data_IF_923338934483
#
_entry.id   IF_923338934483
#
_cell.length_a   1.000
_cell.length_b   1.000
_cell.length_c   1.000
_cell.angle_alpha   90.00
_cell.angle_beta   90.00
_cell.angle_gamma   90.00
#
_symmetry.space_group_name_H-M   'P 1'
#
loop_
_entity.id
_entity.type
_entity.pdbx_description
1 polymer ?
#
# COMPACT_ATOMS: atom_id res chain seq x y z
N UNK A 1 34.81 7.95 -14.01
CA UNK A 1 33.83 6.66 -14.22
C UNK A 1 32.90 7.25 -14.08
N UNK A 2 31.90 6.95 -14.67
CA UNK A 2 30.26 7.27 -14.79
C UNK A 2 30.18 6.30 -13.62
N UNK A 3 29.11 7.64 -12.56
CA UNK A 3 28.40 6.41 -11.48
C UNK A 3 27.58 5.18 -12.02
N UNK A 4 27.41 4.42 -11.00
CA UNK A 4 26.49 2.93 -11.24
C UNK A 4 25.28 3.47 -11.10
N UNK A 5 24.32 2.73 -11.73
CA UNK A 5 23.04 2.79 -12.03
C UNK A 5 22.03 1.62 -10.87
N UNK A 6 20.99 1.78 -10.40
CA UNK A 6 20.21 1.03 -10.06
C UNK A 6 18.77 1.46 -10.78
N UNK A 7 17.92 0.40 -11.81
CA UNK A 7 16.96 0.51 -12.30
C UNK A 7 15.74 0.68 -11.59
N UNK A 8 14.96 1.08 -11.42
CA UNK A 8 13.46 0.75 -11.11
C UNK A 8 12.38 0.43 -11.93
N UNK A 9 11.84 -0.23 -12.23
CA UNK A 9 11.09 -0.54 -13.33
C UNK A 9 9.50 -0.58 -12.93
N UNK A 10 8.81 0.59 -13.27
CA UNK A 10 7.16 1.00 -12.67
C UNK A 10 6.89 0.77 -13.97
N UNK A 11 7.05 0.05 -14.82
CA UNK A 11 6.15 -0.04 -16.06
C UNK A 11 5.39 -1.40 -15.94
N UNK A 12 4.15 -1.57 -16.79
CA UNK A 12 3.59 -2.83 -16.56
C UNK A 12 2.18 -2.80 -15.41
N UNK A 13 2.36 -1.63 -14.42
CA UNK A 13 1.78 -1.78 -12.94
C UNK A 13 0.36 -1.13 -13.24
N UNK A 14 0.00 -1.02 -14.32
CA UNK A 14 -1.64 0.18 -15.06
C UNK A 14 -2.91 -0.56 -14.43
N UNK A 15 -2.88 -1.88 -13.42
CA UNK A 15 -3.47 -2.19 -12.49
C UNK A 15 -3.39 -2.31 -11.15
N UNK A 16 -2.36 -1.93 -11.22
CA UNK A 16 -1.98 -1.79 -9.29
C UNK A 16 -0.79 -0.71 -8.98
N UNK A 17 -2.01 -0.06 -8.60
CA UNK A 17 -1.38 1.72 -8.28
C UNK A 17 -0.36 1.37 -6.55
N UNK A 18 -0.76 0.43 -5.75
CA UNK A 18 -0.07 0.23 -4.66
C UNK A 18 1.53 -0.34 -4.88
N UNK A 19 1.63 -0.57 -6.20
CA UNK A 19 2.90 -1.47 -6.51
C UNK A 19 4.08 -0.33 -6.63
N UNK A 20 3.67 1.06 -7.56
CA UNK A 20 3.95 2.13 -7.90
C UNK A 20 3.93 3.25 -6.75
N UNK A 21 3.19 3.01 -5.58
CA UNK A 21 3.57 3.54 -3.88
C UNK A 21 4.83 2.84 -3.85
N UNK A 22 4.62 1.17 -3.35
CA UNK A 22 5.82 0.62 -2.65
C UNK A 22 7.03 1.21 -3.87
N UNK A 23 7.42 1.36 -5.29
CA UNK A 23 8.96 1.38 -5.40
C UNK A 23 8.73 3.10 -5.17
N UNK A 24 8.36 4.22 -4.87
CA UNK A 24 8.04 5.58 -4.32
C UNK A 24 8.70 5.58 -3.12
N UNK A 25 8.58 4.85 -1.76
CA UNK A 25 8.87 4.27 -0.80
C UNK A 25 9.92 3.73 -0.69
N UNK A 26 10.54 3.23 -1.52
CA UNK A 26 11.41 2.08 -1.33
C UNK A 26 12.78 3.03 -2.20
N UNK A 27 12.38 3.59 -3.20
CA UNK A 27 13.37 4.85 -3.59
C UNK A 27 13.73 6.03 -2.77
N UNK A 28 13.06 6.48 -1.88
CA UNK A 28 12.56 7.25 -0.89
C UNK A 28 13.56 6.82 0.27
N UNK A 29 13.44 5.67 0.50
CA UNK A 29 14.73 5.18 1.92
C UNK A 29 15.79 5.40 1.11
N UNK A 30 16.13 4.84 -0.03
CA UNK A 30 17.15 4.66 -0.89
C UNK A 30 18.16 5.86 -0.88
N UNK A 31 17.40 7.16 -0.96
CA UNK A 31 17.42 8.34 -0.95
C UNK A 31 17.89 9.00 0.49
N UNK A 32 17.78 8.18 1.52
CA UNK A 32 18.10 8.13 3.01
C UNK A 32 19.85 8.14 2.69
N UNK A 33 19.91 6.69 2.32
CA UNK A 33 21.31 6.47 2.48
C UNK A 33 22.36 7.10 1.46
N UNK A 34 23.61 7.61 2.27
CA UNK A 34 24.38 8.64 1.40
C UNK A 34 25.67 7.51 0.74
N UNK A 35 25.60 6.15 1.49
CA UNK A 35 26.22 5.51 0.65
C UNK A 35 25.53 4.63 -0.61
N UNK A 36 24.52 4.46 -0.59
CA UNK A 36 23.75 4.45 -1.98
C UNK A 36 23.81 5.35 -2.70
N UNK A 37 23.39 6.60 -2.39
CA UNK A 37 23.10 7.95 -3.23
C UNK A 37 24.94 8.39 -3.74
N UNK A 38 26.25 7.91 -2.93
CA UNK A 38 27.63 7.99 -3.15
C UNK A 38 28.03 7.16 -4.79
N UNK A 39 27.46 5.85 -4.46
CA UNK A 39 28.08 4.97 -5.02
C UNK A 39 26.60 5.02 -6.57
N UNK A 40 25.61 5.14 -6.49
CA UNK A 40 24.47 4.79 -7.54
C UNK A 40 23.65 6.14 -7.78
N UNK A 41 23.30 5.96 -8.98
CA UNK A 41 22.14 7.20 -9.69
C UNK A 41 21.22 5.97 -9.96
N UNK A 42 20.18 6.73 -9.47
CA UNK A 42 18.84 6.33 -8.94
C UNK A 42 18.16 6.31 -10.78
N UNK A 43 17.42 5.36 -11.46
CA UNK A 43 16.82 5.35 -12.40
C UNK A 43 15.92 4.94 -12.43
N UNK A 44 14.47 5.80 -12.45
CA UNK A 44 12.97 5.46 -12.91
C UNK A 44 12.52 5.20 -13.90
N UNK A 45 12.38 4.09 -14.88
CA UNK A 45 11.52 3.93 -15.87
C UNK A 45 10.22 3.94 -15.51
N UNK A 46 8.98 4.39 -16.38
CA UNK A 46 8.01 4.73 -16.01
C UNK A 46 7.11 5.25 -17.21
N UNK A 47 5.80 4.92 -17.39
CA UNK A 47 4.46 5.03 -18.42
C UNK A 47 4.38 7.09 -18.06
N UNK A 48 3.71 7.27 -19.15
CA UNK A 48 3.69 8.53 -18.94
C UNK A 48 2.29 8.85 -17.87
N UNK A 49 1.15 8.07 -18.18
CA UNK A 49 -0.14 8.25 -16.84
C UNK A 49 0.62 8.29 -15.56
N UNK A 50 1.69 7.90 -14.82
CA UNK A 50 2.08 7.70 -13.70
C UNK A 50 3.46 8.34 -13.31
N UNK A 51 3.67 8.85 -14.39
CA UNK A 51 5.01 9.79 -14.11
C UNK A 51 5.21 10.99 -12.97
N UNK A 52 3.89 11.71 -12.46
CA UNK A 52 3.83 12.30 -11.69
C UNK A 52 4.19 11.79 -9.78
N UNK A 53 3.54 10.47 -9.37
CA UNK A 53 4.26 10.03 -8.58
C UNK A 53 5.38 10.10 -8.18
N UNK A 54 6.12 10.56 -8.74
CA UNK A 54 7.98 10.75 -8.95
C UNK A 54 8.31 11.78 -9.11
N UNK A 55 7.20 12.63 -9.39
CA UNK A 55 7.96 13.97 -9.72
C UNK A 55 8.31 14.93 -8.24
N UNK A 56 7.91 14.33 -7.15
CA UNK A 56 8.48 14.68 -5.91
C UNK A 56 9.79 14.32 -5.35
N UNK A 57 10.51 14.02 -6.18
CA UNK A 57 12.14 13.73 -5.79
C UNK A 57 12.86 14.83 -6.89
N UNK A 58 12.61 15.36 -7.52
CA UNK A 58 13.11 16.42 -9.15
C UNK A 58 14.37 15.95 -9.42
N UNK A 59 15.71 16.01 -9.28
CA UNK A 59 16.88 15.77 -9.68
C UNK A 59 17.55 14.82 -8.77
N UNK A 60 17.14 14.33 -7.83
CA UNK A 60 17.87 13.35 -6.88
C UNK A 60 17.62 11.93 -7.60
N UNK A 61 16.56 11.97 -8.44
CA UNK A 61 16.24 10.50 -9.47
C UNK A 61 16.04 10.74 -11.04
N UNK A 62 16.43 10.00 -11.91
CA UNK A 62 16.83 10.10 -13.44
C UNK A 62 15.35 9.55 -13.89
N UNK A 63 14.82 10.61 -14.05
CA UNK A 63 13.12 9.50 -14.56
C UNK A 63 12.90 9.55 -16.14
N UNK A 64 12.71 8.41 -16.43
CA UNK A 64 12.66 7.82 -17.76
C UNK A 64 11.04 7.85 -18.17
N UNK A 65 10.51 8.42 -18.59
CA UNK A 65 9.24 8.41 -19.39
C UNK A 65 9.31 7.25 -20.64
N UNK A 66 8.64 5.99 -20.82
CA UNK A 66 8.21 5.19 -21.93
C UNK A 66 6.70 5.39 -22.33
N UNK A 67 6.75 6.08 -23.62
CA UNK A 67 5.45 6.09 -23.80
C UNK A 67 5.18 5.27 -25.55
N UNK A 68 5.83 4.00 -25.16
CA UNK A 68 5.17 2.72 -26.03
C UNK A 68 4.33 2.04 -25.79
N UNK A 69 3.79 1.57 -26.74
CA UNK A 69 2.65 0.45 -27.26
C UNK A 69 3.72 -1.29 -27.40
N UNK A 70 4.48 -0.50 -28.11
CA UNK A 70 5.16 -1.89 -28.66
C UNK A 70 6.14 -2.63 -27.89
N UNK A 71 6.21 -4.31 -27.91
CA UNK A 71 6.29 -4.45 -26.59
C UNK A 71 8.22 -4.72 -27.17
N UNK A 72 8.38 -5.12 -28.25
CA UNK A 72 9.62 -5.00 -29.17
C UNK A 72 10.79 -3.90 -28.79
N UNK A 73 9.76 -2.61 -29.24
CA UNK A 73 10.43 -1.35 -28.74
C UNK A 73 10.74 -1.49 -27.29
N UNK A 74 10.01 -1.25 -26.57
CA UNK A 74 10.44 -1.50 -24.97
C UNK A 74 11.58 -2.26 -24.73
N UNK A 75 11.33 -3.79 -24.93
CA UNK A 75 12.17 -4.59 -24.87
C UNK A 75 14.36 -4.08 -25.05
N UNK A 76 13.93 -3.38 -26.23
CA UNK A 76 15.17 -2.79 -27.08
C UNK A 76 15.53 -1.42 -26.09
N UNK A 77 14.94 -0.60 -25.37
CA UNK A 77 14.74 0.23 -24.56
C UNK A 77 15.38 0.00 -23.44
N UNK A 78 15.18 -1.01 -23.02
CA UNK A 78 15.05 -1.65 -21.46
C UNK A 78 16.90 -2.18 -21.26
N UNK A 79 17.15 -2.83 -22.89
CA UNK A 79 18.13 -3.71 -22.98
C UNK A 79 19.36 -2.50 -23.22
N UNK A 80 18.86 -1.56 -23.75
CA UNK A 80 20.19 -0.44 -23.85
C UNK A 80 20.10 0.10 -22.66
N UNK A 81 19.09 0.54 -21.71
CA UNK A 81 19.44 1.28 -20.25
C UNK A 81 20.21 0.43 -19.83
N UNK A 82 20.37 -1.03 -19.74
CA UNK A 82 21.10 -1.95 -18.95
C UNK A 82 22.29 -2.16 -19.17
N UNK A 83 22.25 -2.35 -20.39
CA UNK A 83 23.85 -2.72 -21.22
C UNK A 83 24.65 -1.70 -21.24
N UNK A 84 24.11 -0.17 -21.90
CA UNK A 84 24.87 0.68 -22.30
C UNK A 84 24.73 1.67 -21.33
N UNK A 85 24.32 1.96 -20.03
CA UNK A 85 24.00 2.80 -19.48
C UNK A 85 23.92 2.53 -18.29
N UNK A 86 25.18 1.60 -17.72
CA UNK A 86 25.70 1.42 -16.40
C UNK A 86 24.81 0.97 -15.77
N UNK A 87 23.63 0.16 -16.17
CA UNK A 87 22.63 -0.47 -14.54
C UNK A 87 23.33 -1.25 -13.95
N UNK A 88 23.78 -1.34 -13.06
CA UNK A 88 24.14 -2.75 -12.24
C UNK A 88 22.71 -3.09 -11.41
N UNK A 89 22.23 -2.83 -10.63
CA UNK A 89 21.14 -3.30 -10.29
C UNK A 89 19.63 -3.13 -10.92
N UNK A 90 18.62 -3.65 -10.91
CA UNK A 90 17.33 -3.49 -11.81
C UNK A 90 16.29 -4.16 -10.40
N UNK A 91 15.66 -2.99 -9.50
CA UNK A 91 15.04 -3.34 -8.69
C UNK A 91 13.47 -4.06 -8.74
N UNK A 92 12.85 -4.98 -8.33
CA UNK A 92 11.51 -5.88 -8.49
C UNK A 92 11.83 -6.09 -10.17
N UNK A 93 12.75 -6.42 -10.21
CA UNK A 93 12.60 -7.21 -11.74
C UNK A 93 11.60 -8.15 -11.76
N UNK A 94 10.70 -7.89 -12.85
CA UNK A 94 9.77 -9.36 -13.19
C UNK A 94 11.02 -10.45 -14.32
N UNK A 95 10.46 -11.79 -13.91
CA UNK A 95 11.23 -12.74 -14.61
C UNK A 95 10.59 -13.18 -15.71
N UNK A 96 9.71 -11.94 -16.93
CA UNK A 96 9.56 -12.03 -18.52
C UNK A 96 10.62 -12.90 -19.28
N UNK A 97 10.11 -13.03 -20.27
CA UNK A 97 11.76 -13.17 -21.48
C UNK A 97 12.70 -12.30 -21.53
N UNK A 98 12.53 -11.20 -21.44
CA UNK A 98 13.34 -10.01 -21.37
C UNK A 98 13.84 -10.10 -19.89
N UNK A 99 13.56 -10.11 -18.41
CA UNK A 99 14.02 -9.96 -17.47
C UNK A 99 14.99 -11.15 -16.92
N UNK A 100 14.28 -12.35 -17.33
CA UNK A 100 15.65 -13.38 -17.66
C UNK A 100 16.83 -13.24 -18.13
N UNK A 101 16.94 -12.55 -19.05
CA UNK A 101 18.72 -12.29 -19.56
C UNK A 101 19.43 -11.24 -18.41
N UNK A 102 18.99 -10.38 -18.00
CA UNK A 102 19.44 -9.54 -16.76
C UNK A 102 18.94 -10.33 -15.12
N UNK A 103 18.76 -11.41 -15.09
CA UNK A 103 18.65 -11.98 -13.69
C UNK A 103 19.90 -12.02 -12.82
N UNK A 104 20.66 -12.09 -13.37
CA UNK A 104 22.21 -11.92 -12.82
C UNK A 104 22.31 -10.74 -11.81
N UNK A 105 21.68 -9.31 -12.50
CA UNK A 105 21.22 -8.04 -11.95
C UNK A 105 19.80 -7.86 -10.88
N UNK A 106 19.06 -8.60 -11.28
CA UNK A 106 18.32 -8.79 -10.64
C UNK A 106 17.80 -8.80 -9.26
N UNK A 107 16.96 -7.75 -8.28
CA UNK A 107 16.64 -7.70 -6.96
C UNK A 107 15.18 -8.30 -7.30
N UNK A 108 14.73 -9.40 -6.66
CA UNK A 108 13.31 -9.52 -6.78
C UNK A 108 12.42 -9.14 -5.27
N UNK A 109 11.23 -8.94 -5.80
CA UNK A 109 10.40 -8.42 -5.00
C UNK A 109 9.35 -9.43 -4.81
N UNK A 110 9.03 -9.75 -3.61
CA UNK A 110 7.25 -10.50 -3.24
C UNK A 110 6.72 -9.89 -2.19
N UNK A 111 5.58 -9.04 -2.64
CA UNK A 111 4.77 -8.81 -1.74
C UNK A 111 4.02 -9.30 -0.54
N UNK A 112 4.09 -10.68 -1.01
CA UNK A 112 2.82 -11.34 -0.09
C UNK A 112 2.72 -13.07 -0.66
N UNK A 113 2.51 -13.83 -0.04
CA UNK A 113 2.25 -15.17 -0.22
C UNK A 113 0.34 -15.33 -0.54
N UNK A 114 -0.19 -14.35 -0.90
CA UNK A 114 -1.76 -14.18 -0.22
C UNK A 114 -2.25 -15.84 -1.79
N UNK A 115 -1.95 -15.83 -2.35
CA UNK A 115 -1.88 -16.78 -3.36
C UNK A 115 -1.97 -18.26 -2.79
N UNK A 116 -1.23 -18.07 -1.51
CA UNK A 116 -1.01 -19.89 -0.72
C UNK A 116 -2.16 -19.69 0.45
N UNK A 117 -2.12 -18.38 1.37
CA UNK A 117 -3.00 -18.36 1.76
C UNK A 117 -4.20 -18.02 1.90
N UNK A 118 -4.95 -17.48 0.49
CA UNK A 118 -6.27 -17.55 0.03
C UNK A 118 -6.55 -18.09 -1.18
N UNK A 119 -6.51 -19.23 -1.62
CA UNK A 119 -6.15 -19.72 -2.78
C UNK A 119 -7.81 -19.37 -3.31
N UNK A 120 -8.89 -19.64 -2.82
CA UNK A 120 -10.15 -19.03 -2.74
C UNK A 120 -10.56 -17.64 -3.53
N UNK A 121 -9.74 -16.95 -3.47
CA UNK A 121 -9.68 -15.57 -4.03
C UNK A 121 -8.64 -15.40 -5.02
N UNK A 122 -8.75 -16.01 -6.20
CA UNK A 122 -7.90 -16.38 -7.07
C UNK A 122 -8.62 -17.38 -8.23
N UNK A 123 -8.45 -17.17 -9.53
CA UNK A 123 -8.51 -17.86 -10.23
C UNK A 123 -7.61 -19.30 -10.77
N UNK A 124 -7.97 -20.18 -10.78
CA UNK A 124 -6.77 -21.02 -11.22
C UNK A 124 -5.81 -21.07 -12.11
N UNK A 125 -5.52 -20.28 -13.50
CA UNK A 125 -4.76 -19.92 -14.16
C UNK A 125 -3.83 -18.85 -13.17
N UNK A 126 -4.74 -17.94 -11.98
CA UNK A 126 -3.59 -17.05 -12.02
C UNK A 126 -3.15 -17.69 -10.63
N UNK A 127 -3.46 -18.03 -9.99
CA UNK A 127 -2.46 -19.37 -9.03
C UNK A 127 -1.08 -20.49 -9.77
N UNK A 128 -1.42 -21.16 -10.71
CA UNK A 128 -0.72 -21.40 -11.46
C UNK A 128 0.47 -20.54 -12.03
N UNK A 129 0.04 -19.43 -12.93
CA UNK A 129 1.03 -18.39 -12.85
C UNK A 129 1.69 -17.73 -11.90
N UNK A 130 1.52 -17.21 -10.85
CA UNK A 130 1.85 -17.02 -9.79
C UNK A 130 2.83 -17.84 -9.13
N UNK A 131 2.71 -18.93 -9.00
CA UNK A 131 2.77 -19.91 -8.21
C UNK A 131 4.51 -20.48 -8.80
N UNK A 132 4.26 -20.29 -10.42
CA UNK A 132 5.75 -20.43 -10.95
C UNK A 132 6.75 -19.52 -11.28
N UNK A 133 6.21 -18.15 -11.36
CA UNK A 133 6.98 -16.87 -10.74
C UNK A 133 7.68 -16.99 -10.08
N UNK A 134 7.20 -17.38 -9.08
CA UNK A 134 7.48 -17.24 -7.29
C UNK A 134 8.38 -18.21 -7.20
N UNK A 135 8.07 -19.65 -7.82
CA UNK A 135 9.33 -20.81 -7.39
C UNK A 135 10.47 -20.03 -8.49
N UNK A 136 10.45 -19.80 -9.74
CA UNK A 136 11.63 -19.12 -10.22
C UNK A 136 12.50 -17.96 -9.52
N UNK A 137 11.91 -17.12 -8.95
CA UNK A 137 12.08 -16.19 -8.46
C UNK A 137 13.13 -16.73 -6.94
N UNK A 138 12.27 -17.51 -6.07
CA UNK A 138 13.04 -18.37 -4.95
C UNK A 138 14.09 -19.69 -5.20
N UNK A 139 14.27 -20.06 -6.98
CA UNK A 139 15.22 -20.90 -6.81
C UNK A 139 16.31 -20.34 -7.52
N UNK A 140 16.55 -19.01 -7.76
CA UNK A 140 17.68 -18.14 -7.94
C UNK A 140 18.21 -17.83 -6.39
N UNK A 141 19.53 -17.59 -7.17
CA UNK A 141 20.83 -16.51 -5.84
C UNK A 141 20.55 -15.53 -5.75
N UNK A 142 19.67 -14.79 -5.95
CA UNK A 142 19.78 -13.45 -6.04
C UNK A 142 18.82 -12.81 -4.98
N UNK A 143 19.12 -11.81 -4.28
CA UNK A 143 18.54 -10.88 -3.40
C UNK A 143 17.16 -11.04 -3.62
N UNK A 144 16.43 -11.47 -2.64
CA UNK A 144 14.90 -11.42 -2.49
C UNK A 144 14.52 -10.41 -1.75
N UNK A 145 13.76 -9.99 -1.80
CA UNK A 145 12.89 -8.31 -0.52
C UNK A 145 11.30 -9.10 -0.61
N UNK A 146 11.34 -9.62 0.98
CA UNK A 146 9.86 -9.57 1.18
C UNK A 146 9.81 -8.28 2.42
N UNK A 147 8.47 -8.08 2.82
CA UNK A 147 8.16 -6.51 3.23
C UNK A 147 7.78 -6.71 4.77
N UNK A 148 7.95 -8.04 4.92
CA UNK A 148 7.52 -8.56 6.10
C UNK A 148 7.76 -9.74 6.79
N UNK A 149 8.06 -9.81 8.29
CA UNK A 149 8.08 -11.61 8.69
C UNK A 149 7.32 -12.22 8.68
N UNK A 150 5.92 -11.97 8.41
CA UNK A 150 4.80 -13.10 7.54
C UNK A 150 4.99 -13.35 6.45
N UNK A 151 5.98 -12.45 5.60
CA UNK A 151 5.76 -12.64 4.45
C UNK A 151 7.07 -13.91 4.02
N UNK A 152 8.15 -13.50 5.14
CA UNK A 152 8.88 -14.79 5.38
C UNK A 152 8.62 -15.58 6.08
N UNK A 153 7.65 -15.67 6.68
CA UNK A 153 7.12 -17.18 7.55
C UNK A 153 6.56 -17.69 6.45
N UNK A 154 5.85 -17.21 5.43
CA UNK A 154 5.33 -17.85 4.04
C UNK A 154 6.44 -18.48 3.58
N UNK A 155 7.19 -17.37 2.79
CA UNK A 155 8.41 -17.85 1.86
C UNK A 155 8.70 -19.37 2.40
N UNK A 156 9.13 -19.64 3.93
CA UNK A 156 9.50 -20.66 4.39
C UNK A 156 8.63 -22.25 4.08
N UNK A 157 7.70 -21.56 4.56
CA UNK A 157 6.80 -22.56 4.01
C UNK A 157 6.43 -23.15 3.01
N UNK A 158 6.30 -22.56 2.10
CA UNK A 158 5.29 -22.57 0.62
C UNK A 158 7.02 -22.82 0.04
N UNK A 159 8.03 -22.29 -0.26
CA UNK A 159 9.20 -22.69 -0.43
C UNK A 159 10.17 -22.97 0.56
N UNK A 160 10.03 -23.51 1.13
CA UNK A 160 11.35 -24.32 2.27
C UNK A 160 13.05 -24.74 1.68
N UNK A 161 12.91 -25.26 -0.24
CA UNK A 161 13.92 -25.02 -0.51
C UNK A 161 15.18 -24.57 -1.40
N UNK A 162 14.28 -23.12 -1.36
CA UNK A 162 14.18 -21.85 -1.54
C UNK A 162 16.05 -21.35 -1.70
N UNK A 163 16.73 -20.63 -2.43
CA UNK A 163 17.52 -20.41 -2.53
C UNK A 163 18.41 -19.26 -2.39
N UNK A 164 17.15 -18.23 -2.36
CA UNK A 164 17.32 -16.79 -2.65
C UNK A 164 17.75 -16.72 -1.24
N UNK A 165 18.76 -14.41 -1.60
CA UNK A 165 19.07 -13.90 -0.39
C UNK A 165 18.06 -13.41 0.39
N UNK A 166 17.10 -13.61 1.29
CA UNK A 166 15.92 -13.08 2.12
C UNK A 166 16.43 -11.92 2.17
N UNK A 167 15.85 -10.77 1.82
CA UNK A 167 15.90 -9.21 2.93
C UNK A 167 14.86 -9.02 3.01
N UNK A 168 14.58 -8.69 4.56
CA UNK A 168 13.28 -8.13 4.75
C UNK A 168 13.47 -6.46 5.32
N UNK A 169 12.82 -5.60 4.19
CA UNK A 169 12.83 -4.34 4.07
C UNK A 169 11.19 -4.15 4.69
N UNK A 170 10.98 -3.44 5.23
CA UNK A 170 10.22 -2.49 5.45
C UNK A 170 9.78 -1.13 4.54
N UNK A 171 9.04 -1.00 4.67
CA UNK A 171 9.00 0.60 3.80
C UNK A 171 7.32 1.64 4.31
N UNK A 172 8.00 2.85 4.41
CA UNK A 172 7.47 4.05 5.03
C UNK A 172 6.46 4.50 3.89
N UNK A 173 5.50 5.06 4.43
CA UNK A 173 4.66 6.02 3.45
C UNK A 173 5.19 7.18 2.57
N UNK A 174 5.81 7.73 1.24
CA UNK A 174 6.51 9.02 1.44
C UNK A 174 5.45 9.63 0.94
N UNK A 175 4.55 10.51 2.28
CA UNK A 175 3.81 11.61 1.35
C UNK A 175 3.96 12.66 1.81
N UNK A 176 4.58 13.23 2.21
CA UNK A 176 4.81 14.54 2.68
C UNK A 176 4.89 15.52 1.12
N UNK A 177 4.66 15.12 0.75
CA UNK A 177 4.74 16.47 -0.73
C UNK A 177 3.09 16.81 -0.63
N UNK A 178 2.37 15.78 -0.10
CA UNK A 178 0.83 15.71 -0.76
C UNK A 178 0.17 16.21 0.38
N UNK A 179 0.69 15.66 1.74
CA UNK A 179 0.34 15.94 3.15
C UNK A 179 0.77 17.84 2.84
N UNK A 180 1.58 18.15 2.36
CA UNK A 180 1.95 19.54 2.35
C UNK A 180 1.39 20.70 1.50
N UNK A 181 0.62 20.10 0.41
CA UNK A 181 -0.06 20.54 -0.42
C UNK A 181 -1.82 20.55 0.06
N UNK A 182 -1.98 20.04 0.92
CA UNK A 182 -3.21 20.15 2.07
C UNK A 182 -2.97 21.26 2.85
N UNK A 183 -4.53 22.59 2.14
CA UNK A 183 -4.41 23.47 2.80
C UNK A 183 -6.10 23.76 3.64
N UNK A 184 -6.24 25.18 4.23
CA UNK A 184 -7.90 24.88 4.75
C UNK A 184 -8.60 25.04 3.59
N UNK A 185 -8.42 25.57 2.41
CA UNK A 185 -9.57 25.64 1.30
C UNK A 185 -9.34 24.30 0.64
N UNK A 186 -8.31 23.60 0.53
CA UNK A 186 -8.58 22.25 -0.01
C UNK A 186 -9.39 21.24 0.61
N UNK A 187 -8.94 21.48 1.68
CA UNK A 187 -9.81 20.70 2.75
C UNK A 187 -11.59 20.98 3.17
N UNK A 188 -11.60 22.24 2.85
CA UNK A 188 -13.19 22.60 2.77
C UNK A 188 -13.66 22.36 1.01
N UNK A 189 -13.22 22.20 0.60
CA UNK A 189 -13.01 21.81 -1.27
C UNK A 189 -13.55 20.33 -0.98
N UNK A 190 -12.86 19.32 -0.58
CA UNK A 190 -12.89 18.27 -0.49
C UNK A 190 -14.38 17.55 0.64
N UNK A 191 -14.46 18.77 1.27
CA UNK A 191 -15.68 17.90 2.12
C UNK A 191 -17.02 18.38 1.61
N UNK A 192 -16.76 19.38 0.98
CA UNK A 192 -18.05 20.18 -0.36
C UNK A 192 -18.85 19.39 -0.95
N UNK A 193 -17.18 18.75 -2.39
CA UNK A 193 -17.08 17.62 -2.74
C UNK A 193 -18.11 16.50 -2.65
N UNK A 194 -17.38 15.62 -1.44
CA UNK A 194 -17.61 14.51 -1.30
C UNK A 194 -18.91 14.63 -0.01
N UNK A 195 -19.59 15.55 0.36
CA UNK A 195 -20.33 15.61 1.10
C UNK A 195 -20.03 15.70 3.06
N UNK A 196 -19.09 15.64 3.32
CA UNK A 196 -18.42 15.23 4.48
C UNK A 196 -18.56 16.30 5.91
N UNK A 197 -19.59 17.14 5.95
CA UNK A 197 -20.33 17.61 6.69
C UNK A 197 -20.48 17.16 8.51
N UNK A 198 -20.48 15.68 8.13
CA UNK A 198 -20.46 15.06 9.59
C UNK A 198 -18.97 14.11 10.27
N UNK A 199 -18.75 13.76 11.27
CA UNK A 199 -18.36 13.59 11.92
C UNK A 199 -18.12 11.51 11.06
N UNK A 200 -17.16 11.42 10.26
CA UNK A 200 -16.80 9.90 10.17
C UNK A 200 -15.70 8.87 10.37
N UNK A 201 -16.04 7.49 10.05
CA UNK A 201 -14.88 6.98 10.17
C UNK A 201 -14.24 6.95 8.49
N UNK A 202 -12.81 6.33 8.33
CA UNK A 202 -12.94 5.76 7.20
C UNK A 202 -11.98 5.03 6.82
N UNK A 203 -12.44 4.21 5.89
CA UNK A 203 -11.70 2.76 5.13
C UNK A 203 -11.94 3.26 3.62
N UNK A 204 -10.01 3.40 3.44
CA UNK A 204 -9.33 3.71 2.05
C UNK A 204 -9.08 2.68 1.35
N UNK A 205 -9.80 1.46 0.97
CA UNK A 205 -9.29 0.50 0.36
C UNK A 205 -9.71 -0.04 -1.39
N UNK A 206 -8.90 -0.41 -1.80
CA UNK A 206 -9.64 -0.98 -3.17
C UNK A 206 -10.74 -2.20 -2.69
N UNK A 207 -11.98 -2.53 -3.38
CA UNK A 207 -12.56 -3.22 -2.83
C UNK A 207 -12.35 -4.79 -3.60
N UNK A 208 -10.84 -5.28 -3.35
CA UNK A 208 -10.76 -6.58 -3.19
C UNK A 208 -11.59 -7.52 -2.19
N UNK A 209 -11.92 -8.52 -2.42
CA UNK A 209 -12.31 -9.47 -1.49
C UNK A 209 -11.64 -9.52 -0.35
N UNK A 210 -10.23 -9.79 -0.37
CA UNK A 210 -9.70 -9.89 1.04
C UNK A 210 -9.29 -7.80 1.52
N UNK A 211 -9.37 -7.24 1.19
CA UNK A 211 -9.88 -5.96 1.82
C UNK A 211 -10.96 -5.83 2.62
N UNK A 212 -11.65 -7.20 2.65
CA UNK A 212 -12.93 -7.48 4.05
C UNK A 212 -13.96 -6.19 4.19
N UNK A 213 -14.60 -5.75 3.48
CA UNK A 213 -15.09 -4.68 3.78
C UNK A 213 -16.59 -5.33 4.15
N UNK A 214 -16.72 -6.75 3.49
CA UNK A 214 -18.00 -7.20 4.36
C UNK A 214 -18.03 -7.30 5.49
N UNK A 215 -17.07 -7.47 6.46
CA UNK A 215 -16.96 -7.14 8.04
C UNK A 215 -17.77 -5.76 8.85
N UNK A 216 -16.82 -4.82 8.05
CA UNK A 216 -17.12 -3.16 8.29
C UNK A 216 -18.46 -2.96 7.79
N UNK A 217 -19.33 -3.74 6.78
CA UNK A 217 -20.86 -3.28 6.39
C UNK A 217 -21.87 -4.07 7.08
N UNK A 218 -21.35 -5.10 7.97
CA UNK A 218 -22.04 -5.78 8.99
C UNK A 218 -22.04 -5.36 10.05
N UNK A 219 -20.96 -5.08 10.75
CA UNK A 219 -20.74 -3.66 11.99
C UNK A 219 -21.58 -2.89 12.18
N UNK A 220 -21.42 -1.92 10.84
CA UNK A 220 -22.17 -1.11 10.77
C UNK A 220 -23.85 -1.63 11.22
N UNK A 221 -24.28 -2.03 10.14
CA UNK A 221 -25.57 -2.89 10.30
C UNK A 221 -25.99 -3.49 11.37
N UNK A 222 -24.55 -3.64 12.47
CA UNK A 222 -25.05 -3.99 13.98
C UNK A 222 -25.76 -2.42 14.67
N UNK A 223 -24.86 -1.99 14.35
CA UNK A 223 -24.86 -0.63 15.13
C UNK A 223 -26.26 0.49 14.96
N UNK A 224 -26.73 0.57 13.29
CA UNK A 224 -27.83 0.85 12.57
C UNK A 224 -28.98 0.05 13.55
N UNK A 225 -28.98 -1.23 13.56
CA UNK A 225 -30.12 -1.69 14.08
C UNK A 225 -30.58 -1.31 15.68
N UNK A 226 -29.43 -0.67 16.10
CA UNK A 226 -29.46 -0.11 17.97
C UNK A 226 -29.35 1.04 17.71
N UNK A 227 -29.37 1.47 16.82
CA UNK A 227 -29.52 3.00 16.98
C UNK A 227 -28.37 3.98 17.11
N UNK A 228 -26.96 3.29 17.14
CA UNK A 228 -25.65 3.62 17.74
C UNK A 228 -25.34 4.28 16.67
N UNK A 229 -24.45 5.73 16.98
CA UNK A 229 -23.69 6.63 15.68
C UNK A 229 -24.28 6.87 14.90
N UNK A 230 -25.79 7.63 15.10
CA UNK A 230 -26.13 8.17 14.59
C UNK A 230 -25.91 9.35 13.92
N UNK A 231 -24.93 9.52 14.08
CA UNK A 231 -24.28 10.98 13.75
C UNK A 231 -22.99 11.15 13.28
N UNK A 232 -22.43 9.81 13.24
CA UNK A 232 -21.75 9.51 12.57
C UNK A 232 -21.35 8.66 10.77
N UNK A 233 -20.96 9.39 9.82
CA UNK A 233 -20.69 8.60 8.72
C UNK A 233 -19.52 7.61 8.64
N UNK A 234 -19.87 6.61 7.52
CA UNK A 234 -18.88 5.98 7.36
C UNK A 234 -18.19 5.83 6.02
N UNK A 235 -17.13 6.32 5.60
CA UNK A 235 -16.60 6.83 4.16
C UNK A 235 -15.85 5.81 3.75
N UNK A 236 -15.76 4.90 2.85
CA UNK A 236 -15.30 4.36 2.14
C UNK A 236 -14.64 4.75 0.69
N UNK A 237 -13.56 4.69 0.43
CA UNK A 237 -13.17 4.36 -1.25
C UNK A 237 -12.19 3.73 -1.73
N UNK A 238 -11.94 3.50 -2.78
CA UNK A 238 -11.15 2.93 -3.80
C UNK A 238 -12.10 2.26 -5.16
N UNK A 239 -10.92 1.88 -6.10
CA UNK A 239 -12.23 1.55 -6.90
C UNK A 239 -13.01 0.22 -7.13
N UNK A 240 -13.89 0.11 -7.73
CA UNK A 240 -15.05 -0.68 -7.10
C UNK A 240 -14.80 -2.18 -8.44
N UNK A 241 -13.46 -2.18 -8.59
CA UNK A 241 -13.89 -3.39 -9.56
C UNK A 241 -12.57 -4.44 -9.01
N UNK A 242 -13.02 -5.96 -8.82
CA UNK A 242 -12.40 -7.25 -8.43
C UNK A 242 -12.36 -7.94 -9.87
N UNK A 243 -11.26 -7.55 -10.19
CA UNK A 243 -11.78 -8.82 -11.92
C UNK A 243 -11.57 -10.03 -11.61
N UNK A 244 -11.06 -10.18 -9.79
CA UNK A 244 -11.50 -11.60 -9.66
C UNK A 244 -12.73 -12.26 -9.33
N UNK A 245 -13.13 -11.72 -8.88
CA UNK A 245 -14.44 -11.92 -8.01
C UNK A 245 -15.14 -10.45 -8.20
N UNK A 246 -15.88 -10.58 -9.79
CA UNK A 246 -16.98 -9.43 -10.15
C UNK A 246 -18.07 -9.18 -9.46
N UNK A 247 -18.47 -10.27 -9.10
CA UNK A 247 -20.19 -10.34 -8.47
C UNK A 247 -20.28 -9.47 -6.88
N UNK A 248 -18.82 -9.64 -5.96
CA UNK A 248 -18.33 -9.37 -4.94
C UNK A 248 -19.17 -7.85 -4.40
N UNK A 249 -18.84 -6.89 -5.82
CA UNK A 249 -19.57 -5.46 -5.58
C UNK A 249 -20.99 -5.57 -5.37
N UNK A 250 -21.42 -6.30 -6.44
CA UNK A 250 -23.17 -6.18 -6.38
C UNK A 250 -23.59 -6.86 -4.90
N UNK A 251 -22.49 -7.67 -4.34
CA UNK A 251 -23.48 -8.21 -3.33
C UNK A 251 -22.90 -7.38 -2.14
N UNK A 252 -22.46 -6.56 -2.17
CA UNK A 252 -21.78 -5.90 -1.28
C UNK A 252 -22.65 -4.25 -1.30
N UNK A 253 -23.18 -3.76 -2.08
CA UNK A 253 -23.55 -2.62 -1.98
C UNK A 253 -25.16 -3.00 -2.00
N UNK A 254 -25.59 -4.38 -2.22
CA UNK A 254 -27.09 -5.17 -1.83
C UNK A 254 -27.32 -5.16 -0.45
N UNK A 255 -26.30 -5.62 0.55
CA UNK A 255 -25.63 -4.95 1.51
C UNK A 255 -26.42 -3.45 2.44
N UNK A 256 -25.27 -2.79 1.40
CA UNK A 256 -25.15 -1.29 1.67
C UNK A 256 -26.75 -0.26 1.70
N UNK A 257 -27.10 -0.89 0.84
CA UNK A 257 -28.65 -0.05 0.44
C UNK A 257 -29.88 -0.98 0.97
N UNK A 258 -29.51 -1.89 1.20
CA UNK A 258 -30.91 -2.48 2.09
C UNK A 258 -30.88 -1.51 3.88
N UNK A 259 -31.60 -1.35 4.46
CA UNK A 259 -32.46 -0.86 6.12
C UNK A 259 -31.32 -2.25 6.82
N UNK A 260 -31.15 -1.75 7.61
CA UNK A 260 -31.11 0.19 8.02
C UNK A 260 -29.62 0.77 7.83
N UNK A 261 -28.62 0.10 7.05
CA UNK A 261 -27.61 0.63 6.54
C UNK A 261 -27.65 1.97 5.34
N UNK A 262 -28.41 1.96 4.56
CA UNK A 262 -28.71 2.58 3.83
C UNK A 262 -28.71 4.33 4.38
N UNK A 263 -28.01 4.89 3.55
CA UNK A 263 -28.14 6.10 3.69
C UNK A 263 -26.36 6.39 4.55
N UNK A 264 -26.22 5.26 5.25
CA UNK A 264 -25.40 5.54 6.42
C UNK A 264 -23.71 4.83 6.08
N UNK A 265 -23.50 4.74 4.99
CA UNK A 265 -22.11 4.48 4.13
C UNK A 265 -22.32 5.45 2.82
N UNK A 266 -20.95 5.82 3.21
CA UNK A 266 -21.00 6.71 2.05
C UNK A 266 -19.76 6.11 0.87
N UNK A 267 -20.19 5.76 0.11
CA UNK A 267 -19.42 5.05 -1.32
C UNK A 267 -18.52 6.19 -2.44
N UNK A 268 -17.27 6.58 -1.83
CA UNK A 268 -16.98 7.34 -2.78
C UNK A 268 -16.10 6.70 -4.55
N UNK A 269 -15.95 5.88 -4.51
CA UNK A 269 -15.33 5.31 -5.50
C UNK A 269 -13.53 5.55 -5.55
N UNK A 270 -13.08 5.61 -6.33
CA UNK A 270 -11.71 6.37 -6.97
C UNK A 270 -11.88 7.65 -6.33
N UNK A 271 -10.77 8.08 -5.42
CA UNK A 271 -10.60 9.15 -5.18
C UNK A 271 -9.42 9.64 -5.20
N UNK A 272 -8.79 10.50 -5.75
CA UNK A 272 -7.26 11.09 -5.59
C UNK A 272 -6.45 11.31 -4.94
N UNK A 273 -5.19 10.85 -4.87
CA UNK A 273 -4.06 10.99 -3.99
C UNK A 273 -4.28 11.77 -2.56
N UNK A 274 -4.23 13.05 -3.04
CA UNK A 274 -3.91 14.04 -2.29
C UNK A 274 -5.35 14.12 -1.85
N UNK A 275 -6.83 14.52 -2.03
CA UNK A 275 -8.00 14.31 -1.51
C UNK A 275 -8.33 12.89 -0.85
N UNK A 276 -7.83 11.55 -1.27
CA UNK A 276 -7.66 10.35 -0.38
C UNK A 276 -7.31 10.88 0.93
N UNK A 277 -5.75 11.48 1.40
CA UNK A 277 -5.02 12.02 2.67
C UNK A 277 -5.42 13.39 3.44
N UNK A 278 -6.30 14.05 3.01
CA UNK A 278 -7.07 15.18 3.40
C UNK A 278 -8.15 14.21 4.23
N UNK A 279 -9.20 13.31 3.15
CA UNK A 279 -10.28 12.24 3.70
C UNK A 279 -9.41 11.85 5.20
N UNK A 280 -8.50 11.02 4.96
CA UNK A 280 -7.91 10.57 5.92
C UNK A 280 -7.76 11.47 7.23
N UNK A 281 -6.67 12.40 7.03
CA UNK A 281 -6.49 13.70 8.01
C UNK A 281 -8.20 14.09 8.80
N UNK A 282 -9.27 13.93 8.06
CA UNK A 282 -10.50 14.72 8.85
C UNK A 282 -10.95 13.70 9.22
N UNK A 283 -10.58 12.48 9.04
CA UNK A 283 -11.18 11.10 9.72
C UNK A 283 -11.33 11.34 11.15
N UNK A 284 -12.03 10.80 11.86
CA UNK A 284 -12.08 10.70 13.34
C UNK A 284 -11.28 9.76 13.85
N UNK A 285 -11.09 8.30 13.27
CA UNK A 285 -10.32 7.28 12.89
C UNK A 285 -10.33 6.30 11.35
N UNK A 286 -9.46 5.59 11.71
CA UNK A 286 -9.17 4.87 10.55
C UNK A 286 -10.00 3.18 10.47
N UNK A 287 -10.57 2.39 9.61
CA UNK A 287 -10.45 1.16 9.47
C UNK A 287 -9.93 0.91 8.75
N UNK A 288 -9.07 -0.58 9.41
CA UNK A 288 -8.42 -1.29 8.20
C UNK A 288 -8.84 -3.19 8.46
N UNK A 289 -9.54 -3.63 7.66
CA UNK A 289 -10.06 -4.78 8.39
C UNK A 289 -9.61 -6.04 7.10
N UNK A 290 -8.64 -5.66 7.20
CA UNK A 290 -7.82 -6.87 5.82
C UNK A 290 -8.23 -8.16 6.03
N UNK A 291 -8.09 -9.64 5.27
CA UNK A 291 -7.52 -10.79 5.63
C UNK A 291 -6.00 -11.08 5.60
N UNK A 292 -5.52 -10.20 4.22
CA UNK A 292 -3.92 -10.24 4.42
C UNK A 292 -3.39 -9.24 3.15
N UNK A 293 -2.38 -9.04 3.96
CA UNK A 293 -1.58 -7.77 3.25
C UNK A 293 0.17 -8.04 3.04
N UNK A 294 1.11 -7.48 2.47
CA UNK A 294 2.10 -7.78 2.40
C UNK A 294 3.00 -6.71 3.35
N UNK A 295 2.21 -5.80 3.26
CA UNK A 295 2.63 -4.54 4.53
C UNK A 295 1.76 -3.02 3.92
N UNK A 296 0.65 -2.79 4.83
CA UNK A 296 -0.14 -1.94 4.76
C UNK A 296 -0.13 -0.51 4.16
N UNK A 297 -0.02 -0.45 3.23
CA UNK A 297 0.23 1.31 2.73
C UNK A 297 -0.76 2.18 3.74
N UNK A 298 -1.91 1.86 3.84
CA UNK A 298 -2.94 2.37 4.63
C UNK A 298 -2.70 3.07 5.91
N UNK A 299 -1.81 1.75 6.87
CA UNK A 299 -1.60 1.85 7.58
C UNK A 299 -0.66 2.85 7.94
N UNK A 300 0.40 2.75 6.64
CA UNK A 300 1.70 3.59 6.62
C UNK A 300 1.52 4.74 6.44
N UNK A 301 0.28 4.95 6.08
CA UNK A 301 -0.42 6.38 5.51
C UNK A 301 -0.84 6.83 6.71
N UNK A 302 -1.56 6.28 7.59
CA UNK A 302 -2.49 6.80 9.17
C UNK A 302 -1.24 7.18 10.00
N UNK A 303 -0.16 6.26 10.12
CA UNK A 303 0.87 6.30 10.91
C UNK A 303 1.66 7.94 10.62
N UNK A 304 1.93 8.49 9.12
CA UNK A 304 2.52 9.53 9.07
C UNK A 304 1.50 10.90 9.42
N UNK A 305 0.01 10.36 9.48
CA UNK A 305 -1.26 11.21 9.64
C UNK A 305 -1.12 11.10 11.59
N UNK A 306 -0.45 10.38 11.78
CA UNK A 306 -0.36 10.29 13.21
C UNK A 306 -1.91 9.82 13.90
N UNK A 307 -2.63 9.05 13.01
CA UNK A 307 -3.94 8.68 13.34
C UNK A 307 -4.38 7.13 13.95
N UNK A 308 -5.69 7.16 14.55
CA UNK A 308 -5.65 5.93 15.88
C UNK A 308 -6.38 5.37 14.23
N UNK A 309 -6.44 4.04 14.39
CA UNK A 309 -6.67 3.07 13.95
C UNK A 309 -7.27 1.63 14.46
N UNK A 310 -8.44 1.09 13.54
CA UNK A 310 -9.04 -0.25 14.08
C UNK A 310 -8.35 -0.90 12.91
N UNK A 311 -7.37 -1.95 13.41
CA UNK A 311 -6.71 -2.55 12.76
C UNK A 311 -7.09 -3.99 12.61
N UNK A 312 -7.52 -5.13 11.46
CA UNK A 312 -7.85 -6.22 11.88
C UNK A 312 -6.19 -7.33 12.37
N UNK A 313 -6.75 -7.95 13.43
CA UNK A 313 -5.58 -8.92 13.64
C UNK A 313 -4.72 -10.21 13.22
N UNK A 314 -4.52 -9.56 12.22
CA UNK A 314 -3.46 -10.49 11.12
C UNK A 314 -2.24 -10.43 11.38
N UNK A 315 -1.47 -11.40 11.09
CA UNK A 315 0.46 -11.46 11.63
C UNK A 315 0.90 -10.12 10.97
N UNK A 316 0.78 -9.65 10.21
CA UNK A 316 1.60 -8.36 9.48
C UNK A 316 0.90 -7.18 9.90
N UNK A 317 -0.02 -6.57 10.35
CA UNK A 317 -0.90 -6.32 11.31
C UNK A 317 -0.26 -6.08 12.51
N UNK A 318 0.06 -7.14 13.31
CA UNK A 318 0.62 -7.16 14.55
C UNK A 318 1.90 -6.23 14.77
N UNK A 319 2.86 -7.20 13.34
CA UNK A 319 4.20 -6.59 13.23
C UNK A 319 4.33 -4.91 12.92
N UNK A 320 3.26 -4.49 12.26
CA UNK A 320 3.26 -2.71 11.73
C UNK A 320 2.50 -1.94 12.80
N UNK A 321 1.76 -2.42 13.70
CA UNK A 321 1.00 -1.63 14.69
C UNK A 321 2.01 -0.76 15.30
N UNK A 322 1.31 0.63 15.42
CA UNK A 322 2.13 1.45 17.00
C UNK A 322 1.06 1.23 17.77
N UNK A 323 1.26 2.40 18.65
CA UNK A 323 0.36 2.49 20.01
C UNK A 323 -1.26 3.05 19.62
N UNK A 324 -1.31 3.46 18.35
CA UNK A 324 -2.70 4.08 18.00
C UNK A 324 -3.56 2.87 16.86
N UNK A 325 -3.04 2.10 17.06
CA UNK A 325 -3.93 0.61 16.52
C UNK A 325 -4.26 0.20 17.44
N UNK A 326 -5.70 -0.09 17.63
CA UNK A 326 -6.53 -1.06 18.17
C UNK A 326 -7.00 -2.62 17.45
N UNK A 327 -6.24 -3.76 17.93
CA UNK A 327 -6.62 -5.04 17.19
C UNK A 327 -8.25 -5.36 17.33
N UNK A 328 -8.52 -6.12 16.07
CA UNK A 328 -9.62 -6.79 16.01
C UNK A 328 -9.61 -7.82 15.63
N UNK A 329 -10.43 -9.07 15.53
CA UNK A 329 -10.63 -10.21 15.02
C UNK A 329 -11.52 -9.82 13.63
N UNK A 330 -10.61 -10.03 12.45
CA UNK A 330 -11.77 -9.53 11.19
C UNK A 330 -12.73 -10.64 10.70
N UNK A 331 -12.96 -11.95 11.62
CA UNK A 331 -14.13 -12.41 11.02
C UNK A 331 -14.97 -12.25 12.14
N UNK A 332 -15.19 -11.67 13.34
CA UNK A 332 -16.37 -11.10 13.93
C UNK A 332 -16.86 -9.54 14.10
N UNK A 333 -17.91 -9.13 13.05
CA UNK A 333 -18.59 -8.00 12.95
C UNK A 333 -19.38 -7.57 14.19
N UNK A 334 -18.95 -8.04 15.55
CA UNK A 334 -19.79 -7.82 16.58
C UNK A 334 -18.61 -7.32 17.90
N UNK A 335 -17.53 -7.94 17.25
CA UNK A 335 -16.17 -7.39 18.10
C UNK A 335 -15.70 -6.05 17.32
N UNK A 336 -15.61 -5.58 16.35
CA UNK A 336 -15.80 -4.41 15.38
C UNK A 336 -16.39 -3.27 15.44
N UNK A 337 -17.98 -3.75 15.75
CA UNK A 337 -19.09 -3.11 16.36
C UNK A 337 -18.69 -2.06 17.62
N UNK A 338 -18.39 -3.10 18.59
CA UNK A 338 -17.90 -2.19 19.72
C UNK A 338 -16.84 -1.34 19.74
N UNK A 339 -15.97 -1.84 19.33
CA UNK A 339 -14.86 -1.02 19.09
C UNK A 339 -15.14 0.16 17.93
N UNK A 340 -15.86 0.25 16.97
CA UNK A 340 -16.66 1.48 16.67
C UNK A 340 -17.54 2.38 17.37
N UNK A 341 -17.73 1.55 18.59
CA UNK A 341 -18.55 2.64 19.54
C UNK A 341 -17.79 3.46 20.41
N UNK A 342 -16.93 2.11 21.17
CA UNK A 342 -15.75 2.57 22.14
C UNK A 342 -14.93 3.81 21.13
N UNK A 343 -14.65 3.52 20.60
CA UNK A 343 -13.68 4.50 19.41
C UNK A 343 -14.18 5.46 19.02
N UNK A 344 -15.53 5.78 18.80
CA UNK A 344 -16.53 6.99 18.26
C UNK A 344 -16.28 8.09 20.04
N UNK A 345 -16.90 6.93 20.64
CA UNK A 345 -17.40 7.62 22.04
C UNK A 345 -16.02 8.55 22.61
N UNK A 346 -14.45 7.79 22.75
CA UNK A 346 -13.43 8.27 23.29
C UNK A 346 -12.98 9.42 22.19
N UNK A 347 -13.58 9.33 20.53
CA UNK A 347 -12.61 10.68 19.64
C UNK A 347 -14.06 11.47 20.52
N UNK A 348 -15.24 11.86 20.41
CA UNK A 348 -15.67 12.53 21.24
C UNK A 348 -15.65 13.12 22.26
N UNK A 349 -14.35 13.07 23.36
CA UNK A 349 -14.29 12.83 24.45
C UNK A 349 -13.22 14.55 24.45
N UNK A 350 -12.93 16.17 24.95
CA UNK A 350 -12.26 16.53 24.86
C UNK A 350 -11.03 16.32 25.29
N UNK A 351 -10.43 15.63 26.31
CA UNK A 351 -9.64 15.30 26.64
C UNK A 351 -8.54 14.63 25.89
N UNK A 352 -9.65 13.31 24.67
CA UNK A 352 -8.88 12.80 23.66
C UNK A 352 -8.72 13.35 21.95
N UNK A 353 -8.95 14.77 22.20
CA UNK A 353 -8.71 15.61 20.95
C UNK A 353 -7.78 15.53 20.59
N UNK A 354 -6.57 15.84 21.04
CA UNK A 354 -5.69 15.68 20.73
C UNK A 354 -4.90 14.65 19.96
N UNK A 355 -5.52 13.61 20.51
CA UNK A 355 -5.30 12.29 20.31
C UNK A 355 -5.53 12.18 18.87
N UNK A 356 -6.71 12.03 18.82
CA UNK A 356 -7.43 11.60 17.32
C UNK A 356 -7.46 12.60 16.28
N UNK A 357 -7.15 14.05 16.76
CA UNK A 357 -6.29 15.05 15.32
C UNK A 357 -5.19 14.24 14.86
N UNK A 358 -4.19 13.80 16.06
CA UNK A 358 -3.33 13.71 14.97
C UNK A 358 -2.34 14.78 15.10
N UNK A 359 -0.80 14.24 15.04
CA UNK A 359 0.04 15.05 14.68
C UNK A 359 0.96 14.98 13.64
N UNK A 360 0.88 15.36 12.63
CA UNK A 360 1.91 15.05 11.47
C UNK A 360 2.93 15.26 11.27
N UNK A 361 3.48 16.33 11.99
CA UNK A 361 5.12 16.69 11.87
C UNK A 361 5.41 15.77 12.51
N UNK A 362 4.84 15.40 14.07
CA UNK A 362 5.84 13.91 15.27
C UNK A 362 5.60 13.33 13.60
N UNK A 363 4.46 12.28 12.40
CA UNK A 363 4.62 11.50 11.94
C UNK A 363 5.25 11.64 10.91
N UNK A 364 5.41 12.65 10.45
CA UNK A 364 6.84 13.30 9.66
C UNK A 364 7.89 12.71 9.77
N UNK A 365 8.39 13.35 10.51
CA UNK A 365 9.31 12.65 11.86
C UNK A 365 9.92 11.50 11.90
N UNK A 366 8.91 10.75 11.93
CA UNK A 366 8.95 9.57 12.38
C UNK A 366 9.56 8.59 11.08
N UNK A 367 8.57 9.10 9.78
CA UNK A 367 8.74 8.64 9.04
C UNK A 367 10.44 8.37 8.24
N UNK A 368 10.52 9.84 8.37
CA UNK A 368 12.03 10.19 8.10
C UNK A 368 12.97 8.90 8.81
N UNK A 369 12.92 8.95 10.58
CA UNK A 369 13.58 7.98 11.34
C UNK A 369 13.42 6.64 10.44
N UNK A 370 12.22 6.34 10.07
CA UNK A 370 12.29 4.77 9.62
C UNK A 370 12.54 4.43 8.21
N UNK A 371 12.94 5.40 7.94
CA UNK A 371 13.29 5.02 6.38
C UNK A 371 14.93 5.46 6.09
N UNK A 372 15.39 5.87 7.27
CA UNK A 372 16.48 6.04 7.27
C UNK A 372 17.52 4.41 8.04
N UNK A 373 16.51 3.94 8.53
CA UNK A 373 16.67 2.34 9.33
C UNK A 373 16.39 1.61 8.38
N UNK A 374 15.73 1.75 7.58
CA UNK A 374 15.01 0.87 5.96
C UNK A 374 16.17 0.83 5.40
N UNK A 375 16.87 1.95 4.72
CA UNK A 375 18.01 2.12 3.81
C UNK A 375 18.62 1.28 4.63
N UNK A 376 19.23 1.28 5.89
CA UNK A 376 20.79 0.25 5.84
C UNK A 376 20.40 -1.07 5.39
N UNK A 377 19.22 -1.49 5.83
CA UNK A 377 19.16 -2.66 5.23
C UNK A 377 19.25 -2.67 3.82
N UNK A 378 18.26 -1.37 2.71
CA UNK A 378 19.05 -2.03 1.37
C UNK A 378 20.55 -1.23 1.06
N UNK A 379 21.36 -0.90 2.32
CA UNK A 379 22.54 -1.10 2.10
C UNK A 379 23.57 -2.44 1.95
N UNK A 380 23.02 -3.18 2.61
CA UNK A 380 22.91 -4.70 2.23
C UNK A 380 22.92 -5.47 0.79
N UNK A 381 22.16 -4.79 0.01
CA UNK A 381 21.84 -5.26 -1.29
C UNK A 381 22.68 -4.35 -2.29
N UNK A 382 23.28 -3.04 -1.93
CA UNK A 382 23.64 -2.60 -3.29
C UNK A 382 24.51 -2.32 -2.70
N UNK A 383 25.36 -2.18 -1.50
CA UNK A 383 26.59 -1.56 -0.96
C UNK A 383 27.72 -2.79 -0.89
#
# INVERSE_FOLDING_TARGET
MSMKKILFNGLGNRGWIGGLYYLKNIIFSCLQSEEITKKYRIVVLIDPEHADIFTCFGNRIDLRIYDGTNKVKLALYEMNLIWLHGVKYCYALELNRIGSLFASRGIFWIPDFQHKTLPEFFKPEELARKDVTDRRMTELSNPLVLSSEDAKNDLERFYPEHQCKVQLIHFVSYIEPELRAITPKLEHEVAEKFGLQRKYTYLPNQFWKHKNHVVAVKAIELLKKQGLLADYDFVFTGNLKDYRNPEYIDELKKIMEAQPVAGSIKLLGFVERTEQLCIMKNAAFIVQPSLCEGWGTVLEDAKVLDKAVLLSDIPVHREQKNEKCVLFDPHDPKALAQLLVETAEKADMPEHTAYFAGDMEKGIANMYREAEAYARGLENIFV
#
